data_IF_332199471537
#
_entry.id   IF_332199471537
#
_cell.length_a   1.000
_cell.length_b   1.000
_cell.length_c   1.000
_cell.angle_alpha   90.00
_cell.angle_beta   90.00
_cell.angle_gamma   90.00
#
_symmetry.space_group_name_H-M   'P 1'
#
loop_
_entity.id
_entity.type
_entity.pdbx_description
1 polymer ?
#
# COMPACT_ATOMS: atom_id res chain seq x y z
N UNK A 1 13.97 8.23 12.05
CA UNK A 1 14.22 7.55 10.96
C UNK A 1 15.01 8.84 10.48
N UNK A 2 16.48 8.54 9.83
CA UNK A 2 17.05 10.05 9.27
C UNK A 2 16.45 9.87 7.68
N UNK A 3 16.47 11.22 7.23
CA UNK A 3 15.48 11.30 5.69
C UNK A 3 16.69 11.02 4.93
N UNK A 4 16.55 10.45 3.92
CA UNK A 4 17.46 10.23 2.83
C UNK A 4 16.52 10.72 1.03
N UNK A 5 17.13 11.07 0.38
CA UNK A 5 16.32 11.36 -0.56
C UNK A 5 15.03 12.37 -0.50
N UNK A 6 15.34 12.71 0.16
CA UNK A 6 14.21 13.80 0.38
C UNK A 6 13.05 13.59 1.28
N UNK A 7 12.67 12.24 1.73
CA UNK A 7 11.33 11.82 2.39
C UNK A 7 12.26 11.16 3.65
N UNK A 8 10.68 10.57 4.65
CA UNK A 8 11.16 9.62 5.25
C UNK A 8 9.78 9.22 5.22
N UNK A 9 9.87 7.82 5.84
CA UNK A 9 8.60 6.85 5.85
C UNK A 9 8.74 6.43 7.78
N UNK A 10 7.33 6.42 7.96
CA UNK A 10 7.02 5.96 9.18
C UNK A 10 5.98 5.24 9.22
N UNK A 11 6.12 4.52 10.57
CA UNK A 11 4.57 3.97 10.86
C UNK A 11 3.58 5.07 11.33
N UNK A 12 2.64 5.32 10.60
CA UNK A 12 1.68 6.53 10.86
C UNK A 12 0.19 6.15 10.72
N UNK A 13 -0.78 6.31 11.44
CA UNK A 13 -2.43 6.35 10.87
C UNK A 13 -2.86 7.47 10.25
N UNK A 14 -3.28 7.20 9.20
CA UNK A 14 -3.97 8.42 8.57
C UNK A 14 -5.86 8.87 8.79
N UNK A 15 -5.52 9.68 8.97
CA UNK A 15 -7.95 9.89 8.85
C UNK A 15 -8.24 9.70 7.18
N UNK A 16 -8.97 9.25 7.30
CA UNK A 16 -9.82 8.73 6.04
C UNK A 16 -10.11 10.25 5.38
N UNK A 17 -9.73 10.98 5.89
CA UNK A 17 -10.05 12.69 4.44
C UNK A 17 -8.43 12.75 4.05
N UNK A 18 -7.54 12.49 5.08
CA UNK A 18 -6.14 12.40 4.31
C UNK A 18 -5.70 11.66 3.43
N UNK A 19 -6.21 10.42 3.77
CA UNK A 19 -6.08 9.14 3.07
C UNK A 19 -6.64 9.57 1.72
N UNK A 20 -8.04 9.67 1.21
CA UNK A 20 -9.04 10.08 0.19
C UNK A 20 -8.23 11.11 -0.62
N UNK A 21 -7.63 12.37 0.21
CA UNK A 21 -6.54 13.21 -0.32
C UNK A 21 -5.52 12.88 -1.17
N UNK A 22 -4.79 11.81 -0.47
CA UNK A 22 -3.97 10.94 -1.21
C UNK A 22 -3.97 10.44 -2.45
N UNK A 23 -4.99 10.24 -2.15
CA UNK A 23 -5.84 9.00 -3.50
C UNK A 23 -6.18 9.96 -4.56
N UNK A 24 -6.04 11.32 -4.71
CA UNK A 24 -6.40 11.90 -5.50
C UNK A 24 -5.10 12.03 -6.52
N UNK A 25 -3.92 12.29 -5.91
CA UNK A 25 -2.31 12.12 -6.78
C UNK A 25 -2.15 10.91 -6.74
N UNK A 26 -2.95 9.87 -7.34
CA UNK A 26 -1.77 8.09 -7.34
C UNK A 26 -3.97 7.41 -8.04
N UNK A 27 -2.39 6.37 -8.88
CA UNK A 27 -3.36 5.86 -9.73
C UNK A 27 -4.04 4.94 -9.06
N UNK A 28 -3.66 4.28 -7.39
CA UNK A 28 -4.37 3.46 -6.40
C UNK A 28 -5.54 3.26 -6.20
N UNK A 29 -6.39 4.82 -6.35
CA UNK A 29 -7.88 5.02 -6.03
C UNK A 29 -8.43 4.50 -7.01
N UNK A 30 -8.11 3.94 -8.05
CA UNK A 30 -8.80 2.89 -9.32
C UNK A 30 -9.31 1.57 -8.61
N UNK A 31 -8.41 1.26 -7.66
CA UNK A 31 -8.47 -0.05 -7.08
C UNK A 31 -9.85 -0.46 -6.28
N UNK A 32 -10.26 0.82 -6.06
CA UNK A 32 -11.49 0.72 -4.81
C UNK A 32 -12.63 0.96 -5.64
N UNK A 33 -13.49 -0.10 -5.04
CA UNK A 33 -15.15 -0.36 -5.59
C UNK A 33 -16.01 1.50 -5.03
N UNK A 34 -16.28 1.81 -5.85
CA UNK A 34 -16.93 3.34 -5.87
C UNK A 34 -18.04 3.40 -4.44
N UNK A 35 -18.72 1.92 -4.49
CA UNK A 35 -19.78 1.67 -2.75
C UNK A 35 -19.69 1.87 -2.05
N UNK A 36 -19.83 2.72 -1.40
CA UNK A 36 -19.91 3.24 0.14
C UNK A 36 -17.92 3.75 0.38
N UNK A 37 -17.30 3.83 -0.71
CA UNK A 37 -15.91 3.98 -0.97
C UNK A 37 -15.38 5.24 0.32
N UNK A 38 -16.46 5.64 1.05
CA UNK A 38 -15.50 6.88 2.15
C UNK A 38 -15.68 6.16 3.09
N UNK A 39 -16.97 5.12 3.84
CA UNK A 39 -17.02 4.37 5.00
C UNK A 39 -15.97 2.99 4.68
N UNK A 40 -15.83 2.91 3.69
CA UNK A 40 -14.82 1.44 3.65
C UNK A 40 -13.01 2.05 3.88
N UNK A 41 -13.07 3.13 3.07
CA UNK A 41 -11.63 4.35 3.44
C UNK A 41 -11.52 4.11 4.95
N UNK A 42 -12.75 4.95 5.82
CA UNK A 42 -12.18 5.07 7.82
C UNK A 42 -12.34 3.64 7.94
N UNK A 43 -12.28 2.88 7.98
CA UNK A 43 -12.51 1.55 8.31
C UNK A 43 -11.38 0.98 8.25
N UNK A 44 -10.94 1.08 6.42
CA UNK A 44 -9.13 0.37 6.41
C UNK A 44 -8.16 1.30 6.58
N UNK A 45 -8.06 2.63 7.02
CA UNK A 45 -7.02 3.38 7.90
C UNK A 45 -6.88 2.83 9.15
N UNK A 46 -8.20 2.68 9.89
CA UNK A 46 -8.19 2.49 10.94
C UNK A 46 -7.45 1.24 11.40
N UNK A 47 -8.06 -0.52 11.10
CA UNK A 47 -8.06 -1.34 11.00
C UNK A 47 -7.15 -1.92 10.30
N UNK A 48 -5.80 -1.27 9.37
CA UNK A 48 -4.63 -2.19 8.93
C UNK A 48 -3.98 -1.98 10.00
N UNK A 49 -3.04 -3.72 10.15
CA UNK A 49 -1.85 -4.38 11.24
C UNK A 49 -0.78 -2.74 10.85
N UNK A 50 -0.53 -2.82 10.25
CA UNK A 50 0.70 -1.94 9.81
C UNK A 50 0.08 -0.80 8.50
N UNK A 51 0.41 0.17 9.35
CA UNK A 51 0.49 1.45 8.28
C UNK A 51 1.49 2.08 7.82
N UNK A 52 2.44 2.22 6.66
CA UNK A 52 3.14 3.08 6.49
C UNK A 52 3.05 4.31 5.60
N UNK A 53 3.62 5.78 6.26
CA UNK A 53 3.54 6.47 5.22
C UNK A 53 4.74 7.38 4.66
N UNK A 54 4.93 7.36 3.98
CA UNK A 54 6.21 8.42 3.82
C UNK A 54 5.97 10.14 3.04
N UNK A 55 6.91 10.87 3.83
CA UNK A 55 6.24 11.94 3.49
C UNK A 55 7.77 12.91 2.90
N UNK A 56 7.43 13.69 2.41
CA UNK A 56 8.63 14.95 1.81
C UNK A 56 8.91 15.59 2.71
N UNK A 57 9.75 16.31 2.21
CA UNK A 57 10.31 17.67 3.32
C UNK A 57 9.51 18.60 3.57
N UNK A 58 8.61 18.98 3.16
CA UNK A 58 7.21 19.79 3.18
C UNK A 58 6.23 19.19 3.56
N UNK A 59 6.16 17.71 4.51
CA UNK A 59 5.70 16.77 5.37
C UNK A 59 4.40 16.33 4.41
N UNK A 60 4.41 16.72 3.18
CA UNK A 60 3.34 16.31 2.08
C UNK A 60 3.31 14.93 2.32
N UNK A 61 2.21 13.54 1.98
CA UNK A 61 2.11 12.54 1.80
C UNK A 61 2.62 11.67 0.62
N UNK A 62 3.44 11.29 0.56
CA UNK A 62 3.53 11.09 -1.18
C UNK A 62 3.80 9.79 -1.38
N UNK A 63 3.99 9.02 -0.20
CA UNK A 63 3.64 7.26 -0.89
C UNK A 63 2.93 6.66 0.78
N UNK A 64 2.17 5.81 0.22
CA UNK A 64 1.42 4.62 1.97
C UNK A 64 1.58 3.12 1.26
N UNK A 65 2.08 2.32 2.48
CA UNK A 65 1.65 1.17 2.40
C UNK A 65 0.78 0.73 3.93
N UNK A 66 0.01 -0.36 3.68
CA UNK A 66 -0.96 -0.52 4.27
C UNK A 66 -0.65 -2.41 4.34
N UNK A 67 -1.30 -2.76 5.51
CA UNK A 67 -1.08 -4.22 5.50
C UNK A 67 -1.75 -4.99 6.56
N UNK A 68 -1.52 -6.26 6.24
CA UNK A 68 -2.73 -7.27 7.31
C UNK A 68 -1.66 -8.21 7.63
N UNK A 69 -1.55 -8.29 8.94
CA UNK A 69 -0.33 -9.42 9.28
C UNK A 69 -0.62 -9.89 10.44
N UNK A 70 -0.37 -11.32 10.70
CA UNK A 70 -0.53 -12.03 12.40
C UNK A 70 0.99 -11.94 12.97
N UNK A 71 1.82 -10.91 12.48
CA UNK A 71 3.41 -11.13 12.90
C UNK A 71 3.75 -12.70 12.70
N UNK A 72 3.49 -13.25 12.34
CA UNK A 72 4.00 -15.00 12.94
C UNK A 72 4.51 -15.53 11.42
N UNK A 73 3.92 -15.63 10.50
CA UNK A 73 3.74 -16.06 9.04
C UNK A 73 3.08 -15.53 7.73
N UNK A 74 2.10 -14.61 8.12
CA UNK A 74 1.11 -14.19 7.29
C UNK A 74 1.57 -12.35 7.21
N UNK A 75 1.54 -11.93 5.51
CA UNK A 75 1.51 -10.33 5.64
C UNK A 75 0.51 -10.00 4.48
N UNK A 76 -0.21 -9.37 4.27
CA UNK A 76 -0.92 -9.49 2.68
C UNK A 76 -0.66 -7.78 2.49
N UNK A 77 -0.62 -7.28 1.48
CA UNK A 77 -0.38 -6.00 1.06
C UNK A 77 -1.89 -5.46 0.78
N UNK A 78 -2.52 -4.83 1.52
CA UNK A 78 -3.13 -3.84 0.71
C UNK A 78 -3.81 -2.74 0.37
N UNK A 79 -2.55 -1.89 0.29
CA UNK A 79 -2.53 -1.01 -0.34
C UNK A 79 -1.02 -0.73 -0.40
N UNK A 80 -0.79 0.25 -1.74
CA UNK A 80 0.72 0.32 -1.86
C UNK A 80 0.14 1.21 -2.86
N UNK A 81 0.93 2.60 -2.42
CA UNK A 81 0.64 4.32 -3.66
C UNK A 81 1.62 4.93 -3.16
N UNK A 82 2.05 5.35 -4.55
CA UNK A 82 3.20 6.67 -4.75
C UNK A 82 2.58 7.67 -5.55
N UNK A 83 2.44 9.12 -5.01
CA UNK A 83 2.36 9.97 -5.62
C UNK A 83 3.06 9.88 -7.29
N UNK A 84 2.12 10.43 -8.35
CA UNK A 84 2.34 10.39 -9.64
C UNK A 84 3.59 11.11 -9.65
N UNK A 85 3.87 12.16 -8.85
CA UNK A 85 5.11 12.95 -9.38
C UNK A 85 6.59 11.97 -9.09
N UNK A 86 6.04 11.21 -7.61
CA UNK A 86 7.65 10.83 -6.85
C UNK A 86 7.32 9.03 -7.42
N UNK A 87 6.90 8.47 -8.76
CA UNK A 87 6.75 7.48 -9.08
C UNK A 87 8.24 7.29 -9.67
N UNK A 88 9.34 6.20 -10.24
CA UNK A 88 10.60 5.85 -10.38
C UNK A 88 11.60 6.18 -9.55
N UNK A 89 11.25 6.44 -8.21
CA UNK A 89 12.39 7.02 -7.75
C UNK A 89 12.55 6.24 -6.43
N UNK A 90 12.31 4.88 -6.02
CA UNK A 90 12.48 3.60 -5.11
C UNK A 90 11.38 3.68 -3.91
N UNK A 91 10.74 4.84 -3.90
CA UNK A 91 9.95 5.20 -2.95
C UNK A 91 9.20 4.00 -2.47
N UNK A 92 8.09 2.92 -3.47
CA UNK A 92 7.70 1.61 -3.20
C UNK A 92 8.51 0.61 -2.99
N UNK A 93 9.43 0.96 -3.35
CA UNK A 93 10.04 -0.63 -2.76
C UNK A 93 10.68 -0.46 -1.63
N UNK A 94 11.26 1.03 -1.00
CA UNK A 94 11.35 1.28 0.61
C UNK A 94 10.53 0.68 1.30
N UNK A 95 9.07 1.35 1.35
CA UNK A 95 7.69 0.98 1.58
C UNK A 95 7.86 -0.22 1.97
N UNK A 96 7.34 -1.04 0.70
CA UNK A 96 7.46 -2.73 0.84
C UNK A 96 8.37 -3.09 1.56
N UNK A 97 9.58 -3.25 1.93
CA UNK A 97 10.86 -3.05 2.71
C UNK A 97 10.75 -3.17 3.72
N UNK A 98 10.32 -1.96 4.25
CA UNK A 98 9.92 -1.75 5.68
C UNK A 98 8.72 -1.92 6.17
N UNK A 99 7.46 -2.86 4.98
CA UNK A 99 6.52 -3.38 5.81
C UNK A 99 6.50 -4.68 6.37
N UNK A 100 7.43 -5.35 5.59
CA UNK A 100 8.11 -6.91 5.53
C UNK A 100 8.86 -6.83 6.89
N UNK A 101 9.88 -5.94 7.10
CA UNK A 101 10.51 -5.70 8.10
C UNK A 101 9.64 -5.94 9.48
N UNK A 102 8.59 -5.23 9.31
CA UNK A 102 7.79 -4.93 10.68
C UNK A 102 7.23 -5.99 10.89
N UNK A 103 6.59 -6.64 9.71
CA UNK A 103 5.92 -7.59 10.35
C UNK A 103 6.79 -8.65 10.77
N UNK A 104 7.83 -8.69 10.31
CA UNK A 104 8.98 -10.14 11.21
C UNK A 104 9.98 -10.85 9.80
N UNK A 105 10.18 -9.86 8.81
CA UNK A 105 11.09 -10.00 7.96
C UNK A 105 11.25 -11.69 7.22
N UNK A 106 12.05 -10.85 5.85
CA UNK A 106 11.51 -11.58 4.78
C UNK A 106 12.26 -13.25 4.69
N UNK A 107 12.85 -13.94 6.16
CA UNK A 107 13.16 -15.29 6.66
C UNK A 107 11.69 -15.92 7.63
N UNK A 108 10.81 -15.16 7.74
CA UNK A 108 9.88 -15.64 8.68
C UNK A 108 8.30 -14.86 8.58
N UNK A 109 8.68 -14.47 7.22
CA UNK A 109 6.89 -14.07 6.60
C UNK A 109 7.00 -14.32 5.12
N UNK A 110 5.63 -14.59 4.96
CA UNK A 110 5.32 -14.80 3.66
C UNK A 110 4.77 -13.88 3.28
N UNK A 111 4.39 -13.33 2.20
CA UNK A 111 4.19 -11.80 1.97
C UNK A 111 2.80 -11.70 0.39
N UNK A 112 1.57 -11.63 0.58
CA UNK A 112 0.92 -11.66 -0.83
C UNK A 112 0.94 -10.40 -1.04
N UNK A 113 -0.04 -10.19 -2.26
CA UNK A 113 -0.73 -8.91 -2.73
C UNK A 113 -1.68 -9.51 -3.10
N UNK A 114 -2.69 -8.68 -3.96
CA UNK A 114 -3.62 -9.10 -5.27
C UNK A 114 -2.81 -7.28 -6.52
N UNK A 115 -2.41 -8.11 -7.80
CA UNK A 115 -1.70 -6.99 -8.93
C UNK A 115 -2.99 -6.99 -9.72
N UNK A 116 -2.58 -6.29 -10.52
CA UNK A 116 -3.20 -5.75 -11.65
C UNK A 116 -2.03 -5.92 -12.96
N UNK A 117 -2.17 -6.27 -13.90
CA UNK A 117 -1.20 -6.33 -15.15
C UNK A 117 0.19 -5.38 -15.11
N UNK A 118 -0.37 -4.04 -14.94
CA UNK A 118 0.99 -2.81 -14.64
C UNK A 118 1.36 -2.92 -13.94
N UNK A 119 1.15 -3.50 -12.45
CA UNK A 119 2.08 -3.59 -11.31
C UNK A 119 3.16 -4.56 -11.18
N UNK A 120 2.49 -5.85 -11.72
CA UNK A 120 3.41 -7.10 -11.84
C UNK A 120 5.07 -6.83 -11.78
N UNK A 121 5.76 -6.04 -12.85
CA UNK A 121 7.06 -5.65 -13.80
C UNK A 121 7.40 -5.53 -12.12
N UNK A 122 6.65 -4.29 -10.90
CA UNK A 122 7.50 -3.68 -10.26
C UNK A 122 7.45 -4.90 -8.72
N UNK A 123 6.47 -5.85 -8.29
CA UNK A 123 6.39 -7.20 -7.57
C UNK A 123 7.67 -7.55 -8.07
N UNK A 124 7.92 -8.52 -9.65
CA UNK A 124 8.96 -9.21 -9.74
C UNK A 124 10.50 -8.49 -9.69
N UNK A 125 10.71 -7.18 -9.58
CA UNK A 125 11.59 -6.67 -9.51
C UNK A 125 12.09 -6.52 -7.59
N UNK A 126 11.44 -6.69 -6.97
CA UNK A 126 11.72 -7.12 -5.61
C UNK A 126 11.58 -8.04 -5.03
N UNK A 127 10.95 -9.14 -6.32
CA UNK A 127 11.49 -10.81 -6.41
C UNK A 127 10.59 -11.30 -5.46
N UNK A 128 9.21 -10.87 -5.59
CA UNK A 128 7.81 -11.58 -5.84
C UNK A 128 7.56 -12.04 -6.77
N UNK A 129 7.02 -13.57 -6.91
CA UNK A 129 6.49 -14.45 -7.77
C UNK A 129 5.12 -14.39 -8.10
N UNK A 130 4.19 -14.29 -9.24
CA UNK A 130 2.83 -14.82 -9.17
C UNK A 130 3.01 -16.30 -8.26
N UNK A 131 1.97 -16.88 -7.84
CA UNK A 131 1.68 -18.06 -7.13
C UNK A 131 0.32 -18.74 -7.89
N UNK A 132 0.30 -20.50 -7.47
CA UNK A 132 -0.87 -20.34 -8.24
C UNK A 132 -1.72 -21.43 -6.79
N UNK A 133 -1.29 -21.39 -5.73
CA UNK A 133 -1.96 -21.84 -4.84
C UNK A 133 -2.87 -20.76 -3.55
N UNK A 134 -3.41 -19.72 -4.18
CA UNK A 134 -4.07 -19.20 -3.91
C UNK A 134 -5.39 -18.76 -4.04
N UNK A 135 -6.67 -18.78 -3.78
CA UNK A 135 -8.03 -19.53 -3.70
C UNK A 135 -8.46 -17.93 -3.35
N UNK A 136 -9.41 -17.30 -4.08
CA UNK A 136 -10.10 -16.04 -4.04
C UNK A 136 -11.88 -16.46 -4.04
N UNK A 137 -12.61 -15.85 -2.92
CA UNK A 137 -13.78 -15.65 -3.06
C UNK A 137 -14.26 -14.17 -2.55
N UNK A 138 -14.96 -13.66 -4.29
CA UNK A 138 -14.97 -12.56 -4.29
C UNK A 138 -16.27 -11.87 -5.14
N UNK A 139 -17.24 -11.19 -4.37
CA UNK A 139 -18.31 -11.33 -4.70
C UNK A 139 -18.29 -9.76 -4.91
N UNK A 140 -17.15 -8.62 -4.84
CA UNK A 140 -17.26 -7.08 -4.72
C UNK A 140 -17.01 -6.87 -6.61
N UNK A 141 -17.42 -6.04 -6.69
CA UNK A 141 -17.92 -5.43 -7.98
C UNK A 141 -16.88 -4.15 -8.15
N UNK A 142 -15.45 -4.32 -8.73
CA UNK A 142 -14.66 -3.48 -9.01
C UNK A 142 -14.75 -3.30 -9.75
N UNK A 143 -15.44 -1.40 -10.31
CA UNK A 143 -15.63 -0.92 -11.59
C UNK A 143 -14.79 0.92 -11.64
N UNK A 144 -14.50 0.64 -12.28
CA UNK A 144 -13.54 2.00 -12.34
C UNK A 144 -14.22 2.98 -11.97
N UNK A 145 -13.05 3.75 -11.45
CA UNK A 145 -14.13 5.57 -10.81
C UNK A 145 -12.39 6.41 -10.35
N UNK A 146 -12.82 7.41 -10.37
CA UNK A 146 -11.66 8.39 -10.57
C UNK A 146 -11.73 8.89 -8.74
N UNK A 147 -11.23 9.04 -7.74
CA UNK A 147 -11.29 9.80 -7.04
C UNK A 147 -11.32 11.16 -6.98
N UNK A 148 -11.86 12.17 -6.59
CA UNK A 148 -11.88 13.50 -6.85
C UNK A 148 -11.90 14.61 -5.97
#
# INVERSE_FOLDING_TARGET
MRQRNGYVIREERLAAEEYIDFLKHTDLGSQYPEERFEERIGTLVNKASISLVARNETHEIIGVCFGITDFAYWLFITDLGVAREYTGKGIGKALVGRLLELAGGKENIIMYTCVNENAIPFYEKIGMKKSNDVMVYNHIDWIDFVVE
#
